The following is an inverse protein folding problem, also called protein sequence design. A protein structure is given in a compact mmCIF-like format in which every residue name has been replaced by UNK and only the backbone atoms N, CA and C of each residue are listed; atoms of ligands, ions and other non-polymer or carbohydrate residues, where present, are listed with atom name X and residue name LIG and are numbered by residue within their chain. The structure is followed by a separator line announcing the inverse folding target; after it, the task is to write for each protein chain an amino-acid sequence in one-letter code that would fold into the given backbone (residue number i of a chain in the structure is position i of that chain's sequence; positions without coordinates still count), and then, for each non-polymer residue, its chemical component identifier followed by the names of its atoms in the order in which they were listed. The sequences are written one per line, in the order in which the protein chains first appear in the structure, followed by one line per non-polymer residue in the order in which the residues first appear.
data_IF_146904634819
#
_entry.id   IF_146904634819
#
_cell.length_a   1.000
_cell.length_b   1.000
_cell.length_c   1.000
_cell.angle_alpha   90.00
_cell.angle_beta   90.00
_cell.angle_gamma   90.00
#
_symmetry.space_group_name_H-M   'P 1'
#
loop_
_entity.id
_entity.type
_entity.pdbx_description
1 polymer ?
#
# COMPACT_ATOMS: atom_id res chain seq x y z
N UNK A 1 15.66 -92.04 6.75
CA UNK A 1 17.03 -91.62 6.62
C UNK A 1 17.31 -90.19 6.37
N UNK A 2 17.07 -89.40 7.52
CA UNK A 2 18.21 -89.27 8.52
C UNK A 2 19.36 -88.91 8.27
N UNK A 3 20.57 -87.93 7.70
CA UNK A 3 20.49 -86.35 8.26
C UNK A 3 21.33 -85.78 7.06
N UNK A 4 21.35 -84.49 7.46
CA UNK A 4 22.19 -83.74 8.24
C UNK A 4 21.93 -81.87 8.20
N UNK A 5 21.57 -81.01 8.98
CA UNK A 5 21.85 -79.91 8.82
C UNK A 5 23.44 -78.84 8.20
N UNK A 6 22.99 -77.80 7.76
CA UNK A 6 24.19 -77.35 6.76
C UNK A 6 24.12 -76.38 7.09
N UNK A 7 25.34 -75.37 7.07
CA UNK A 7 25.98 -74.12 7.92
C UNK A 7 25.59 -73.51 6.66
N UNK A 8 25.39 -71.80 6.40
CA UNK A 8 25.59 -70.55 5.69
C UNK A 8 26.22 -69.67 6.48
N UNK A 9 27.05 -69.18 6.30
CA UNK A 9 27.92 -67.79 6.82
C UNK A 9 27.54 -66.95 5.99
N UNK A 10 26.99 -65.79 5.66
CA UNK A 10 26.69 -64.25 4.81
C UNK A 10 28.08 -63.44 5.33
N UNK A 11 28.61 -62.64 4.03
CA UNK A 11 29.92 -62.14 4.13
C UNK A 11 29.30 -60.16 4.32
N UNK A 12 28.98 -60.00 5.25
CA UNK A 12 28.74 -58.07 5.30
C UNK A 12 29.74 -57.69 4.47
N UNK A 13 29.40 -56.69 2.81
CA UNK A 13 30.16 -55.68 2.97
C UNK A 13 29.49 -54.05 2.70
N UNK A 14 30.37 -53.79 3.51
CA UNK A 14 30.34 -52.48 4.07
C UNK A 14 30.80 -51.55 2.82
N UNK A 15 29.45 -50.51 2.37
CA UNK A 15 29.40 -49.30 1.45
C UNK A 15 29.42 -48.29 1.97
N UNK A 16 30.91 -47.34 1.40
CA UNK A 16 30.86 -46.29 2.29
C UNK A 16 29.65 -45.22 0.96
N UNK A 17 29.02 -44.89 1.89
CA UNK A 17 28.55 -43.49 0.97
C UNK A 17 28.95 -41.79 1.13
N UNK A 18 29.79 -41.52 0.59
CA UNK A 18 30.15 -40.02 0.17
C UNK A 18 28.92 -39.12 0.23
N UNK A 19 28.43 -38.25 1.18
CA UNK A 19 27.73 -37.59 1.46
C UNK A 19 28.40 -35.98 0.81
N UNK A 20 27.73 -35.87 -0.54
CA UNK A 20 27.73 -34.41 -0.53
C UNK A 20 27.38 -33.31 0.14
N UNK A 21 27.79 -32.70 0.48
CA UNK A 21 27.49 -31.18 1.31
C UNK A 21 27.11 -30.56 0.44
N UNK A 22 25.68 -30.26 -0.39
CA UNK A 22 25.12 -28.98 -1.07
C UNK A 22 25.23 -28.03 -0.03
N UNK A 23 25.83 -26.88 -0.61
CA UNK A 23 25.59 -25.41 -0.08
C UNK A 23 23.76 -25.16 0.02
N UNK A 24 22.96 -25.03 1.10
CA UNK A 24 21.99 -24.75 0.87
C UNK A 24 22.04 -23.09 0.97
N UNK A 25 21.32 -23.19 -1.02
CA UNK A 25 20.92 -21.64 -1.10
C UNK A 25 20.14 -21.39 -0.38
N UNK A 26 20.42 -20.26 -0.20
CA UNK A 26 19.63 -19.13 0.41
C UNK A 26 18.16 -18.72 -0.02
N UNK A 27 16.82 -20.00 0.14
CA UNK A 27 16.01 -19.55 -0.04
C UNK A 27 15.38 -17.91 -0.30
N UNK A 28 15.05 -16.91 -1.15
CA UNK A 28 14.77 -16.14 -1.31
C UNK A 28 13.48 -15.94 -0.80
N UNK A 29 13.43 -15.33 0.38
CA UNK A 29 12.08 -14.96 1.33
C UNK A 29 10.83 -15.14 0.55
N UNK A 30 10.22 -16.01 0.22
CA UNK A 30 9.16 -15.95 -1.31
C UNK A 30 7.70 -15.64 -0.39
N UNK A 31 7.50 -15.06 0.07
CA UNK A 31 6.03 -15.71 0.84
C UNK A 31 5.38 -13.48 1.61
N UNK A 32 5.90 -12.95 1.58
CA UNK A 32 5.88 -11.43 2.33
C UNK A 32 5.58 -10.29 1.64
N UNK A 33 5.54 -10.26 -0.12
CA UNK A 33 5.87 -9.30 -0.87
C UNK A 33 4.67 -8.84 -2.35
N UNK A 34 4.29 -10.25 -2.52
CA UNK A 34 3.70 -10.69 -3.42
C UNK A 34 3.55 -9.66 -4.68
N UNK A 35 4.61 -8.52 -4.56
CA UNK A 35 4.93 -8.06 -5.77
C UNK A 35 5.69 -8.96 -6.85
N UNK A 36 5.47 -8.30 -8.28
CA UNK A 36 6.05 -8.84 -9.34
C UNK A 36 7.58 -9.94 -9.11
N UNK A 37 7.51 -11.01 -9.58
CA UNK A 37 9.19 -11.56 -9.48
C UNK A 37 10.37 -10.54 -10.53
N UNK A 38 10.93 -10.44 -10.13
CA UNK A 38 12.32 -9.50 -11.18
C UNK A 38 12.36 -9.85 -12.24
N UNK A 39 12.42 -11.27 -12.60
CA UNK A 39 12.12 -12.02 -14.37
C UNK A 39 11.21 -11.30 -15.31
N UNK A 40 10.02 -11.19 -14.55
CA UNK A 40 9.07 -10.60 -15.36
C UNK A 40 8.49 -8.98 -15.00
N UNK A 41 9.20 -8.09 -14.21
CA UNK A 41 9.21 -6.81 -14.93
C UNK A 41 9.37 -6.20 -15.81
N UNK A 42 7.87 -5.48 -16.46
CA UNK A 42 7.83 -5.04 -17.68
C UNK A 42 9.63 -4.43 -18.45
N UNK A 43 10.26 -4.75 -19.63
CA UNK A 43 11.05 -4.81 -20.24
C UNK A 43 11.22 -3.07 -19.87
N UNK A 44 10.41 -2.28 -19.80
CA UNK A 44 10.57 -0.67 -20.17
C UNK A 44 10.94 -0.09 -18.60
N UNK A 45 10.83 -1.14 -17.35
CA UNK A 45 10.98 -0.97 -16.06
C UNK A 45 12.61 -1.20 -16.09
N UNK A 46 13.19 -1.99 -16.79
CA UNK A 46 14.80 -2.62 -16.54
C UNK A 46 15.82 -1.82 -16.70
N UNK A 47 15.37 -0.26 -17.38
CA UNK A 47 16.53 0.31 -17.55
C UNK A 47 17.42 0.66 -16.69
N UNK A 48 18.66 1.51 -16.90
CA UNK A 48 19.57 1.94 -16.01
C UNK A 48 18.93 3.38 -15.05
N UNK A 49 17.98 4.26 -15.76
CA UNK A 49 17.19 4.95 -15.65
C UNK A 49 16.02 4.96 -14.92
N UNK A 50 15.25 3.67 -14.75
CA UNK A 50 14.26 3.19 -14.35
C UNK A 50 14.53 3.23 -12.87
N UNK A 51 13.22 3.11 -11.81
CA UNK A 51 12.84 2.57 -10.81
C UNK A 51 11.49 2.33 -10.61
N UNK A 52 11.19 1.12 -9.74
CA UNK A 52 10.44 0.39 -9.66
C UNK A 52 10.19 0.85 -8.27
N UNK A 53 8.80 1.64 -8.24
CA UNK A 53 8.35 2.17 -6.90
C UNK A 53 7.33 1.45 -6.98
N UNK A 54 6.99 0.87 -5.13
CA UNK A 54 5.62 -0.19 -5.30
C UNK A 54 5.25 0.49 -4.68
N UNK A 55 3.60 -0.28 -4.74
CA UNK A 55 2.76 0.25 -3.51
C UNK A 55 1.67 -0.51 -3.05
N UNK A 56 1.58 -1.31 -2.06
CA UNK A 56 0.59 -2.08 -1.58
C UNK A 56 -0.68 -1.61 -1.28
N UNK A 57 -1.59 -1.21 -2.34
CA UNK A 57 -3.11 -0.52 -2.13
C UNK A 57 -3.99 -1.71 -1.59
N UNK A 58 -4.70 -1.22 -0.99
CA UNK A 58 -6.48 -1.70 -0.56
C UNK A 58 -7.61 -0.75 -0.36
N UNK A 59 -8.71 -1.51 -1.26
CA UNK A 59 -9.70 -1.05 -0.89
C UNK A 59 -11.07 -1.11 0.39
N UNK A 60 -10.66 -0.64 1.15
CA UNK A 60 -12.08 -1.04 2.47
C UNK A 60 -13.22 -0.10 2.49
N UNK A 61 -14.46 -0.56 3.23
CA UNK A 61 -15.32 0.26 3.95
C UNK A 61 -14.67 1.37 5.02
N UNK A 62 -14.94 2.42 5.14
CA UNK A 62 -15.02 3.36 5.58
C UNK A 62 -15.93 3.91 6.02
N UNK A 63 -16.66 4.73 6.99
CA UNK A 63 -17.77 5.22 7.36
C UNK A 63 -16.94 7.21 7.68
N UNK A 64 -17.59 7.68 6.69
CA UNK A 64 -16.74 9.23 6.86
C UNK A 64 -17.50 10.07 7.87
N UNK A 65 -17.03 10.92 8.38
CA UNK A 65 -17.80 11.88 9.20
C UNK A 65 -17.23 13.21 8.28
N UNK A 66 -18.44 14.21 8.24
CA UNK A 66 -18.39 15.16 7.64
C UNK A 66 -18.00 16.25 8.92
N UNK A 67 -18.79 16.28 9.61
CA UNK A 67 -19.01 16.99 10.70
C UNK A 67 -18.77 16.26 12.21
N UNK A 68 -18.65 17.46 12.66
CA UNK A 68 -18.85 17.20 14.16
C UNK A 68 -20.10 17.08 14.93
N UNK A 69 -21.00 17.37 13.96
CA UNK A 69 -22.63 17.67 14.46
C UNK A 69 -23.21 16.09 14.22
N UNK A 70 -22.93 14.99 13.57
CA UNK A 70 -23.40 13.62 12.88
C UNK A 70 -23.53 13.60 11.83
N UNK A 71 -23.34 14.34 10.67
CA UNK A 71 -23.32 14.60 8.93
C UNK A 71 -22.13 13.10 8.74
N UNK A 72 -22.50 12.67 8.08
CA UNK A 72 -21.37 11.25 7.51
C UNK A 72 -22.14 10.94 6.15
N UNK A 73 -21.25 10.29 6.00
CA UNK A 73 -21.52 9.25 4.58
C UNK A 73 -21.20 7.75 5.12
N UNK A 74 -22.46 6.95 5.84
CA UNK A 74 -22.16 5.87 6.35
C UNK A 74 -21.62 4.62 5.39
N UNK A 75 -22.11 4.64 4.17
CA UNK A 75 -21.36 3.69 2.64
C UNK A 75 -19.70 4.43 2.12
N UNK A 76 -19.38 5.10 2.87
CA UNK A 76 -17.89 5.54 2.76
C UNK A 76 -16.98 4.29 2.49
N UNK A 77 -15.98 4.67 1.64
CA UNK A 77 -15.28 3.60 1.03
C UNK A 77 -13.76 4.78 1.24
N UNK A 78 -12.67 4.03 1.36
CA UNK A 78 -11.31 4.56 0.63
C UNK A 78 -10.48 3.42 0.45
N UNK A 79 -9.57 4.23 -0.39
CA UNK A 79 -7.90 3.33 -0.87
C UNK A 79 -7.16 3.90 0.35
N UNK A 80 -6.43 2.94 1.29
CA UNK A 80 -5.63 2.97 2.34
C UNK A 80 -4.61 2.14 1.52
N UNK A 81 -3.05 2.29 2.27
CA UNK A 81 -2.14 1.38 2.12
C UNK A 81 -2.21 0.33 2.86
N UNK A 82 -1.86 -1.20 2.79
CA UNK A 82 -2.07 -1.93 3.41
C UNK A 82 -1.95 -2.40 4.67
N UNK A 83 -0.33 -1.64 4.82
CA UNK A 83 0.06 -1.79 6.08
C UNK A 83 -0.48 -0.76 7.26
N UNK A 84 -1.74 -0.14 6.65
CA UNK A 84 -2.25 0.90 7.35
C UNK A 84 -3.49 0.13 7.37
N UNK A 85 -4.16 -0.63 7.45
CA UNK A 85 -5.10 -1.76 7.78
C UNK A 85 -4.66 -3.01 8.27
N UNK A 86 -5.61 -3.03 9.21
CA UNK A 86 -6.16 -4.43 10.02
C UNK A 86 -7.25 -5.35 10.22
N UNK A 87 -7.08 -6.59 10.57
CA UNK A 87 -7.99 -6.83 10.52
C UNK A 87 -9.04 -6.50 12.02
N UNK A 88 -10.39 -6.69 11.92
CA UNK A 88 -11.22 -5.69 12.27
C UNK A 88 -11.16 -6.52 14.02
N UNK A 89 -11.17 -5.54 15.28
CA UNK A 89 -11.03 -5.54 16.17
C UNK A 89 -9.76 -6.08 16.47
N UNK A 90 -8.58 -5.69 15.78
CA UNK A 90 -7.08 -6.23 16.32
C UNK A 90 -6.80 -4.93 17.47
N UNK A 91 -6.40 -5.27 18.47
CA UNK A 91 -6.46 -4.14 19.73
C UNK A 91 -5.02 -3.39 18.93
N UNK A 92 -5.58 -1.97 19.64
CA UNK A 92 -4.61 -0.89 19.78
C UNK A 92 -2.93 -1.41 19.78
N UNK A 93 -2.44 -1.88 20.51
CA UNK A 93 -1.34 -2.46 21.14
C UNK A 93 -0.62 -3.79 20.35
N UNK A 94 -1.82 -4.27 19.66
CA UNK A 94 -1.06 -5.31 18.40
C UNK A 94 -1.21 -5.11 17.32
N UNK A 95 -1.35 -3.66 16.91
CA UNK A 95 -1.82 -3.30 15.70
C UNK A 95 0.15 -3.00 14.72
N UNK A 96 0.85 -4.00 14.67
CA UNK A 96 2.12 -4.15 14.32
C UNK A 96 2.14 -4.38 12.86
N UNK A 97 3.38 -3.73 11.87
CA UNK A 97 3.65 -4.05 10.50
C UNK A 97 3.08 -5.86 10.37
N UNK A 98 4.17 -6.48 11.45
CA UNK A 98 3.55 -8.01 10.99
C UNK A 98 2.36 -8.26 10.84
N UNK A 99 1.27 -7.60 11.87
CA UNK A 99 -0.01 -8.02 11.96
C UNK A 99 -0.68 -7.05 10.83
N UNK A 100 -0.63 -6.38 10.29
CA UNK A 100 -1.22 -5.25 8.59
C UNK A 100 -1.54 -6.67 8.12
N UNK A 101 -2.40 -5.66 6.67
CA UNK A 101 -2.93 -6.59 5.83
C UNK A 101 -2.25 -6.43 4.44
N UNK A 102 -0.97 -5.93 4.91
CA UNK A 102 0.75 -5.93 4.16
C UNK A 102 1.34 -7.35 4.58
N UNK A 103 1.19 -7.60 5.68
CA UNK A 103 1.81 -8.47 5.49
C UNK A 103 1.06 -10.09 6.42
N UNK A 104 -0.16 -9.79 6.63
CA UNK A 104 -1.41 -10.87 6.99
C UNK A 104 -2.09 -10.70 5.98
N UNK A 105 -3.08 -11.84 5.58
CA UNK A 105 -4.43 -12.51 4.96
C UNK A 105 -5.16 -11.72 5.98
N UNK A 106 -5.76 -10.44 5.29
CA UNK A 106 -6.96 -10.12 5.43
C UNK A 106 -8.22 -10.49 4.53
N UNK A 107 -9.46 -10.44 5.00
CA UNK A 107 -11.18 -10.89 4.74
C UNK A 107 -11.41 -9.62 4.58
N UNK A 108 -12.09 -9.85 3.07
CA UNK A 108 -12.84 -8.72 2.46
C UNK A 108 -13.92 -8.26 3.84
N UNK A 109 -14.12 -6.95 4.24
CA UNK A 109 -15.52 -6.62 5.12
C UNK A 109 -15.14 -6.97 6.35
N UNK A 110 -14.49 -7.36 6.88
CA UNK A 110 -13.64 -7.85 8.28
C UNK A 110 -12.15 -6.77 8.73
N UNK A 111 -12.18 -6.06 8.41
CA UNK A 111 -10.93 -4.75 8.28
C UNK A 111 -11.23 -3.72 8.74
N UNK A 112 -10.25 -2.63 9.26
CA UNK A 112 -10.64 -1.74 9.51
C UNK A 112 -9.20 -0.78 9.85
N UNK A 113 -9.17 0.40 9.23
CA UNK A 113 -7.75 1.39 9.51
C UNK A 113 -7.33 0.99 11.00
N UNK A 114 -6.01 1.34 10.83
CA UNK A 114 -5.48 1.84 12.01
C UNK A 114 -5.81 2.40 13.48
N UNK A 115 -6.04 2.19 14.16
CA UNK A 115 -6.32 3.08 15.16
C UNK A 115 -6.66 4.60 15.43
N UNK A 116 -5.31 5.00 14.91
CA UNK A 116 -4.72 6.33 15.00
C UNK A 116 -4.48 7.37 13.81
N UNK A 117 -4.94 6.36 12.62
CA UNK A 117 -4.89 6.88 11.14
C UNK A 117 -6.10 7.18 11.42
N UNK A 118 -6.11 8.59 10.29
CA UNK A 118 -7.89 9.09 10.15
C UNK A 118 -8.02 8.38 8.74
N UNK A 119 -9.14 8.41 8.13
CA UNK A 119 -9.64 8.26 6.91
C UNK A 119 -9.08 9.71 6.35
N UNK A 120 -8.49 8.79 4.29
CA UNK A 120 -8.29 10.48 4.05
C UNK A 120 -7.96 9.54 2.02
N UNK A 121 -7.83 10.55 1.69
CA UNK A 121 -7.90 10.07 -0.17
C UNK A 121 -6.10 9.61 -0.17
N UNK A 122 -5.95 8.68 -0.27
CA UNK A 122 -4.46 7.93 -0.71
C UNK A 122 -3.72 8.73 -1.44
N UNK A 123 -2.80 8.87 -1.31
CA UNK A 123 -1.47 9.39 -1.81
C UNK A 123 -0.05 9.10 -2.28
N UNK A 124 0.19 8.79 -3.60
CA UNK A 124 1.36 7.85 -3.69
C UNK A 124 1.86 8.62 -4.77
N UNK A 125 3.34 8.11 -4.44
CA UNK A 125 4.50 9.52 -5.12
C UNK A 125 5.42 8.23 -5.64
N UNK A 126 5.46 8.76 -7.06
CA UNK A 126 6.97 8.37 -8.19
C UNK A 126 7.48 9.56 -7.91
N UNK A 127 8.84 9.49 -9.14
CA UNK A 127 9.44 10.12 -9.85
C UNK A 127 9.49 10.14 -10.89
N UNK A 128 9.47 11.35 -11.86
CA UNK A 128 9.59 10.99 -13.62
C UNK A 128 10.31 10.18 -13.96
N UNK A 129 9.86 9.57 -14.73
CA UNK A 129 10.85 8.10 -15.41
C UNK A 129 10.38 6.69 -14.72
N UNK A 130 9.81 6.79 -13.72
CA UNK A 130 9.59 5.59 -12.89
C UNK A 130 8.13 4.96 -13.14
N UNK A 131 8.99 3.41 -12.59
CA UNK A 131 7.35 2.42 -13.12
C UNK A 131 7.09 2.13 -12.03
N UNK A 132 5.89 2.80 -11.77
CA UNK A 132 4.89 2.37 -10.70
C UNK A 132 4.09 0.83 -11.05
N UNK A 133 4.19 0.02 -9.71
CA UNK A 133 3.48 -1.16 -9.69
C UNK A 133 2.53 -1.26 -8.35
N UNK A 134 1.81 -0.91 -8.43
CA UNK A 134 0.52 -1.08 -7.46
C UNK A 134 -0.19 -2.51 -7.54
N UNK A 135 0.28 -2.96 -6.36
CA UNK A 135 -0.48 -4.49 -5.81
C UNK A 135 -1.68 -4.13 -5.03
N UNK A 136 -2.99 -4.22 -5.88
CA UNK A 136 -3.92 -3.75 -5.62
C UNK A 136 -4.76 -5.15 -4.62
N UNK A 137 -5.39 -4.92 -3.81
CA UNK A 137 -6.12 -5.92 -2.85
C UNK A 137 -7.61 -5.45 -2.60
N UNK A 138 -8.72 -5.95 -3.44
CA UNK A 138 -10.13 -5.27 -2.69
C UNK A 138 -10.53 -6.32 -1.42
N UNK A 139 -10.85 -5.30 -0.69
CA UNK A 139 -11.47 -5.55 0.68
C UNK A 139 -12.81 -5.26 1.56
N UNK A 140 -13.20 -4.53 0.39
CA UNK A 140 -14.57 -4.40 0.65
C UNK A 140 -15.48 -5.31 1.09
N UNK A 141 -16.56 -5.10 1.36
CA UNK A 141 -17.68 -5.80 1.76
C UNK A 141 -18.61 -6.19 0.71
N UNK A 142 -18.27 -7.61 0.09
CA UNK A 142 -19.48 -8.63 -0.56
C UNK A 142 -20.59 -7.92 -0.10
N UNK A 143 -20.82 -8.57 0.84
CA UNK A 143 -22.58 -8.75 1.41
C UNK A 143 -23.29 -7.29 2.09
N UNK A 144 -22.21 -6.12 1.52
CA UNK A 144 -22.80 -4.96 2.48
C UNK A 144 -24.15 -4.34 1.51
N UNK A 145 -25.40 -5.20 1.79
CA UNK A 145 -26.40 -4.62 1.59
C UNK A 145 -27.15 -3.04 1.45
N UNK A 146 -27.56 -2.68 0.85
CA UNK A 146 -28.01 -1.36 0.98
C UNK A 146 -29.51 -1.53 1.45
N UNK A 147 -29.69 -1.54 2.89
CA UNK A 147 -30.96 -1.95 3.64
C UNK A 147 -32.31 -1.50 2.49
N UNK A 148 -32.78 -2.51 2.17
CA UNK A 148 -34.05 -2.61 1.05
C UNK A 148 -34.61 -3.91 1.59
N UNK A 149 -35.38 -4.12 3.12
CA UNK A 149 -36.35 -4.51 3.43
C UNK A 149 -36.67 -3.86 4.77
N UNK A 150 -37.21 -2.59 4.55
CA UNK A 150 -37.95 -2.15 5.81
C UNK A 150 -39.37 -3.21 5.27
N UNK A 151 -40.36 -4.33 6.25
CA UNK A 151 -41.56 -4.78 5.95
C UNK A 151 -42.35 -3.41 5.49
N UNK A 152 -43.37 -3.85 4.71
CA UNK A 152 -44.50 -2.60 4.99
C UNK A 152 -45.41 -2.44 5.82
N UNK A 153 -45.00 -1.51 7.10
CA UNK A 153 -45.79 -1.17 8.13
C UNK A 153 -44.85 -1.46 9.49
N UNK A 154 -43.56 -1.33 9.36
CA UNK A 154 -42.65 -1.07 10.15
C UNK A 154 -43.37 0.82 11.30
N UNK A 155 -43.61 0.39 12.54
CA UNK A 155 -43.97 2.29 13.07
C UNK A 155 -42.77 2.68 13.46
N UNK A 156 -41.67 1.98 13.04
CA UNK A 156 -40.27 3.07 13.54
C UNK A 156 -40.41 4.25 12.53
N UNK A 157 -40.29 4.32 11.71
CA UNK A 157 -39.85 5.48 10.89
C UNK A 157 -40.97 6.67 10.44
N UNK A 158 -42.10 6.89 10.69
CA UNK A 158 -43.09 7.61 11.26
C UNK A 158 -42.63 9.06 11.54
N UNK A 159 -41.91 9.60 11.39
CA UNK A 159 -41.38 11.11 11.77
C UNK A 159 -41.83 11.64 10.11
N UNK A 160 -43.14 12.28 10.16
CA UNK A 160 -43.34 13.39 9.01
C UNK A 160 -43.25 12.96 7.41
N UNK A 161 -44.78 12.17 7.49
CA UNK A 161 -45.19 12.38 5.80
C UNK A 161 -45.30 11.95 4.62
N UNK A 162 -43.69 11.35 4.75
CA UNK A 162 -43.00 11.14 3.46
C UNK A 162 -42.12 9.93 3.70
N UNK A 163 -42.32 9.19 2.43
CA UNK A 163 -41.25 7.96 2.63
C UNK A 163 -39.86 7.96 2.20
N UNK A 164 -39.33 9.11 2.86
CA UNK A 164 -37.71 8.89 2.70
C UNK A 164 -37.16 8.77 3.73
N UNK A 165 -37.25 7.36 3.54
CA UNK A 165 -35.80 6.11 4.19
C UNK A 165 -34.55 7.21 3.64
N UNK A 166 -33.73 7.88 4.36
CA UNK A 166 -32.54 8.13 3.81
C UNK A 166 -31.83 6.77 3.48
N UNK A 167 -31.86 5.70 2.56
CA UNK A 167 -30.99 4.40 2.78
C UNK A 167 -29.68 5.25 2.32
N UNK A 168 -28.91 5.50 3.45
CA UNK A 168 -27.44 5.22 2.96
C UNK A 168 -26.83 4.37 2.04
N UNK A 169 -26.65 4.58 0.91
CA UNK A 169 -26.52 3.01 0.04
C UNK A 169 -25.36 2.93 -0.40
N UNK A 170 -24.72 1.66 -0.14
CA UNK A 170 -23.08 1.55 -0.95
C UNK A 170 -23.73 1.18 -2.14
N UNK A 171 -22.80 1.24 -3.20
CA UNK A 171 -22.75 0.60 -4.56
C UNK A 171 -22.73 -0.69 -4.52
N UNK A 172 -23.87 -0.94 -4.68
CA UNK A 172 -24.08 -2.27 -5.58
C UNK A 172 -22.95 -3.09 -6.26
N UNK A 173 -22.10 -2.13 -6.59
CA UNK A 173 -21.07 -3.22 -7.28
C UNK A 173 -20.05 -2.74 -6.43
N UNK A 174 -19.15 -3.68 -5.99
CA UNK A 174 -18.26 -3.81 -4.84
C UNK A 174 -16.58 -4.45 -5.39
N UNK A 175 -16.81 -4.33 -6.91
CA UNK A 175 -15.55 -4.38 -7.61
C UNK A 175 -14.61 -2.95 -7.77
N UNK A 176 -13.48 -3.29 -7.55
CA UNK A 176 -12.74 -1.76 -7.57
C UNK A 176 -11.71 -2.08 -8.79
N UNK A 177 -11.40 -0.80 -9.25
CA UNK A 177 -10.16 -0.79 -10.24
C UNK A 177 -9.77 0.36 -9.27
N UNK A 178 -8.16 0.72 -9.85
CA UNK A 178 -7.11 1.73 -9.52
C UNK A 178 -6.85 2.35 -10.88
N UNK A 179 -7.61 3.42 -11.37
CA UNK A 179 -7.18 4.18 -12.60
C UNK A 179 -6.49 5.15 -12.21
N UNK A 180 -5.43 5.95 -12.95
CA UNK A 180 -4.72 6.72 -12.79
C UNK A 180 -4.85 7.90 -13.62
N UNK A 181 -5.43 9.03 -13.83
CA UNK A 181 -5.43 10.04 -15.16
C UNK A 181 -4.32 10.49 -15.77
N UNK A 182 -3.38 10.09 -16.51
CA UNK A 182 -2.31 10.30 -17.74
C UNK A 182 -1.45 9.64 -17.27
N UNK A 183 -1.66 8.77 -16.41
CA UNK A 183 -0.34 7.46 -16.59
C UNK A 183 0.03 7.02 -17.64
N UNK A 184 0.56 6.26 -18.69
CA UNK A 184 0.49 5.10 -19.63
C UNK A 184 1.25 3.45 -18.48
N UNK A 185 -0.31 2.89 -19.38
CA UNK A 185 -0.20 1.35 -19.00
C UNK A 185 1.16 1.19 -19.59
N UNK A 186 2.22 -0.25 -18.79
CA UNK A 186 2.99 -0.74 -18.97
C UNK A 186 3.03 -2.14 -20.20
N UNK A 187 1.99 -2.84 -19.56
CA UNK A 187 1.89 -4.17 -20.38
C UNK A 187 0.80 -3.91 -20.93
N UNK A 188 -0.33 -3.48 -20.59
CA UNK A 188 -1.52 -3.50 -21.63
C UNK A 188 -2.83 -2.50 -21.05
N UNK A 189 -3.88 -2.63 -21.49
CA UNK A 189 -4.64 -1.50 -21.40
C UNK A 189 -5.96 -2.46 -20.30
N UNK A 190 -5.13 -3.03 -19.48
CA UNK A 190 -5.54 -4.34 -18.32
C UNK A 190 -5.09 -3.03 -17.40
N UNK A 191 -3.56 -2.56 -17.30
CA UNK A 191 -2.90 -2.02 -16.79
C UNK A 191 -3.96 -0.42 -15.89
N UNK A 192 -4.92 -0.15 -16.95
CA UNK A 192 -5.30 1.35 -16.76
C UNK A 192 -6.76 1.29 -15.22
N UNK A 193 -7.07 -0.31 -15.10
CA UNK A 193 -7.99 -0.18 -13.48
C UNK A 193 -9.14 0.18 -14.09
N UNK A 194 -9.80 -0.53 -15.77
CA UNK A 194 -10.93 -0.06 -16.09
C UNK A 194 -11.82 -1.47 -16.97
N UNK A 195 -13.03 -0.99 -16.54
CA UNK A 195 -13.77 -2.22 -18.00
C UNK A 195 -14.83 -1.11 -18.99
N UNK A 196 -14.37 -1.35 -20.08
CA UNK A 196 -14.93 -1.08 -20.86
C UNK A 196 -15.83 -1.32 -22.29
N UNK A 197 -16.15 -2.97 -21.53
CA UNK A 197 -16.81 -3.74 -22.42
C UNK A 197 -15.90 -4.29 -23.29
N UNK A 198 -14.79 -3.81 -24.15
CA UNK A 198 -14.11 -4.32 -25.04
C UNK A 198 -13.13 -5.09 -25.11
N UNK A 199 -12.26 -4.37 -23.38
CA UNK A 199 -11.11 -4.59 -22.72
C UNK A 199 -11.29 -6.02 -21.79
N UNK A 200 -10.62 -6.70 -21.44
CA UNK A 200 -10.14 -7.58 -20.64
C UNK A 200 -10.86 -6.78 -19.18
N UNK A 201 -11.32 -7.56 -18.27
CA UNK A 201 -12.06 -6.96 -17.22
C UNK A 201 -10.39 -6.39 -15.66
N UNK A 202 -10.64 -5.43 -15.39
CA UNK A 202 -9.43 -5.54 -14.72
C UNK A 202 -9.59 -4.84 -13.72
N UNK A 203 -11.23 -4.95 -13.38
CA UNK A 203 -11.46 -4.53 -12.00
C UNK A 203 -11.51 -5.87 -11.20
N UNK A 204 -10.96 -5.90 -9.79
CA UNK A 204 -11.11 -6.67 -8.84
C UNK A 204 -12.20 -6.85 -7.91
N UNK A 205 -12.88 -8.04 -8.12
CA UNK A 205 -14.12 -8.53 -6.89
C UNK A 205 -13.73 -8.78 -5.35
N UNK A 206 -14.31 -8.19 -4.59
CA UNK A 206 -14.42 -8.35 -3.30
C UNK A 206 -14.24 -10.31 -2.78
N UNK A 207 -15.18 -10.76 -3.42
CA UNK A 207 -15.32 -12.40 -3.71
C UNK A 207 -15.82 -13.08 -4.83
N UNK A 208 -15.27 -13.52 -5.00
CA UNK A 208 -16.36 -15.07 -5.77
C UNK A 208 -15.23 -15.58 -6.67
N UNK A 209 -15.28 -16.25 -7.67
CA UNK A 209 -14.31 -16.39 -8.99
C UNK A 209 -13.58 -15.55 -9.55
N UNK A 210 -11.98 -15.61 -9.72
CA UNK A 210 -11.58 -13.82 -10.43
C UNK A 210 -12.53 -14.59 -11.79
N UNK A 211 -12.41 -12.93 -12.48
CA UNK A 211 -12.80 -12.95 -14.02
C UNK A 211 -11.76 -13.72 -14.91
N UNK A 212 -12.59 -14.63 -15.94
CA UNK A 212 -11.49 -15.81 -16.90
C UNK A 212 -10.33 -14.88 -17.58
N UNK A 213 -10.33 -13.22 -17.48
CA UNK A 213 -9.06 -12.72 -18.38
C UNK A 213 -8.10 -12.55 -17.08
N UNK A 214 -6.89 -13.06 -17.91
CA UNK A 214 -5.77 -13.48 -17.45
C UNK A 214 -5.18 -12.03 -16.45
N UNK A 215 -4.64 -12.49 -15.55
CA UNK A 215 -3.91 -11.53 -14.50
C UNK A 215 -4.56 -10.83 -13.63
N UNK A 216 -5.92 -11.42 -13.20
CA UNK A 216 -6.22 -11.51 -11.32
C UNK A 216 -5.50 -12.52 -10.68
N UNK A 217 -4.34 -11.75 -9.83
CA UNK A 217 -3.89 -13.20 -8.97
C UNK A 217 -4.86 -13.69 -8.28
N UNK A 218 -4.79 -14.97 -8.41
CA UNK A 218 -6.04 -15.86 -7.67
C UNK A 218 -5.73 -15.79 -6.18
N UNK A 219 -5.25 -15.17 -5.72
CA UNK A 219 -4.41 -14.72 -4.09
C UNK A 219 -6.05 -14.82 -3.11
N UNK A 220 -5.95 -14.91 -2.65
CA UNK A 220 -6.82 -15.07 -1.28
C UNK A 220 -6.50 -14.11 -0.37
N UNK A 221 -6.92 -12.95 -0.36
CA UNK A 221 -8.02 -11.99 -0.62
C UNK A 221 -7.83 -11.57 -2.13
N UNK A 222 -8.57 -11.22 -3.22
CA UNK A 222 -8.60 -11.18 -4.35
C UNK A 222 -7.62 -10.32 -4.86
N UNK A 223 -6.95 -10.10 -5.51
CA UNK A 223 -5.81 -9.33 -5.82
C UNK A 223 -5.84 -9.05 -7.17
N UNK A 224 -4.78 -7.56 -8.05
CA UNK A 224 -4.15 -7.93 -9.08
C UNK A 224 -3.34 -6.51 -8.97
N UNK A 225 -2.15 -6.88 -9.94
CA UNK A 225 -1.29 -5.87 -10.14
C UNK A 225 -1.40 -4.92 -11.05
N UNK A 226 -1.20 -3.95 -11.52
CA UNK A 226 -1.34 -2.45 -12.14
C UNK A 226 0.03 -2.07 -12.41
N UNK A 227 0.96 -2.01 -13.37
CA UNK A 227 1.57 -1.36 -13.89
C UNK A 227 1.37 0.37 -14.59
N UNK A 228 1.89 1.08 -14.09
CA UNK A 228 1.94 2.34 -14.86
C UNK A 228 3.34 2.92 -14.83
N UNK A 229 3.46 3.85 -16.02
CA UNK A 229 4.66 4.97 -16.17
C UNK A 229 4.73 6.19 -15.51
N UNK A 230 5.42 6.58 -14.67
CA UNK A 230 5.21 8.13 -14.43
C UNK A 230 6.45 9.15 -15.14
N UNK A 231 5.65 8.81 -16.56
CA UNK A 231 6.26 10.03 -17.81
C UNK A 231 6.14 11.03 -17.56
N UNK A 232 5.97 11.77 -16.77
CA UNK A 232 5.56 13.68 -16.61
C UNK A 232 5.11 13.97 -15.01
N UNK A 233 6.36 15.12 -14.47
CA UNK A 233 6.18 15.40 -13.55
C UNK A 233 4.67 16.24 -13.42
N UNK A 234 4.32 16.16 -12.25
CA UNK A 234 2.44 16.92 -11.96
C UNK A 234 1.86 15.84 -10.97
N UNK A 235 0.82 15.99 -10.43
CA UNK A 235 -0.49 16.19 -9.83
C UNK A 235 -1.76 14.76 -10.71
N UNK A 236 -1.95 13.89 -10.41
CA UNK A 236 -2.89 12.91 -10.96
C UNK A 236 -3.88 12.36 -10.56
N UNK A 237 -4.91 12.75 -10.76
CA UNK A 237 -5.88 12.16 -9.83
C UNK A 237 -6.25 10.07 -10.33
N UNK A 238 -6.25 9.81 -8.91
CA UNK A 238 -5.96 8.08 -9.38
C UNK A 238 -7.68 8.25 -8.59
N UNK A 239 -8.75 7.23 -9.23
CA UNK A 239 -10.24 7.00 -9.00
C UNK A 239 -10.04 5.31 -9.36
N UNK A 240 -11.55 4.87 -8.51
CA UNK A 240 -11.81 4.01 -8.88
C UNK A 240 -13.08 3.60 -9.98
N UNK A 241 -13.01 3.39 -11.22
CA UNK A 241 -13.70 3.18 -12.51
C UNK A 241 -15.08 2.42 -12.28
N UNK A 242 -15.06 1.29 -11.40
CA UNK A 242 -15.84 0.29 -11.42
C UNK A 242 -17.57 0.63 -11.34
N UNK A 243 -17.30 1.76 -10.58
CA UNK A 243 -19.21 2.21 -10.51
C UNK A 243 -18.68 4.11 -10.88
N UNK A 244 -19.15 5.25 -11.80
CA UNK A 244 -19.41 6.20 -11.74
C UNK A 244 -20.36 6.63 -12.04
N UNK A 245 -21.54 6.09 -12.01
CA UNK A 245 -23.07 6.25 -12.09
C UNK A 245 -23.43 4.99 -11.24
N UNK A 246 -24.44 5.45 -10.38
CA UNK A 246 -25.63 4.64 -9.95
C UNK A 246 -26.65 5.71 -10.18
N UNK A 247 -27.92 4.87 -10.65
CA UNK A 247 -29.21 5.64 -10.74
C UNK A 247 -29.84 5.29 -9.47
N UNK A 248 -29.42 6.43 -8.56
CA UNK A 248 -30.63 6.48 -7.54
C UNK A 248 -32.13 5.96 -8.15
N UNK A 249 -32.35 4.93 -7.45
CA UNK A 249 -33.97 4.49 -7.39
C UNK A 249 -34.50 5.13 -6.83
N UNK A 250 -35.14 6.24 -6.56
CA UNK A 250 -36.00 6.74 -5.87
C UNK A 250 -37.11 6.76 -6.53
N UNK A 251 -37.85 5.57 -6.07
CA UNK A 251 -38.86 5.78 -6.89
C UNK A 251 -40.03 7.10 -7.39
N UNK A 252 -40.19 7.46 -8.35
CA UNK A 252 -40.79 8.60 -9.17
C UNK A 252 -39.88 9.27 -9.95
N UNK A 253 -40.66 9.53 -11.14
CA UNK A 253 -40.45 10.69 -12.22
C UNK A 253 -39.41 11.31 -12.33
N UNK A 254 -38.96 11.88 -10.83
CA UNK A 254 -38.13 12.66 -10.75
C UNK A 254 -36.77 12.18 -11.11
N UNK A 255 -36.11 12.93 -12.10
CA UNK A 255 -34.68 13.04 -12.31
C UNK A 255 -33.85 12.77 -11.32
N UNK A 256 -33.87 11.74 -11.67
CA UNK A 256 -32.51 11.34 -10.38
C UNK A 256 -31.43 11.32 -10.75
N UNK A 257 -30.24 12.37 -10.75
CA UNK A 257 -28.44 12.25 -10.76
C UNK A 257 -28.11 11.27 -10.43
N UNK A 258 -26.72 10.97 -11.16
CA UNK A 258 -26.61 10.36 -10.74
C UNK A 258 -25.61 10.13 -9.27
N UNK A 259 -25.60 9.24 -8.67
CA UNK A 259 -24.81 9.55 -7.39
C UNK A 259 -23.36 9.30 -7.73
N UNK A 260 -22.82 9.42 -8.45
CA UNK A 260 -21.12 8.99 -8.65
C UNK A 260 -20.29 8.02 -8.31
N UNK A 261 -22.01 7.01 -7.88
CA UNK A 261 -21.15 5.85 -7.29
C UNK A 261 -19.77 5.34 -6.38
N UNK A 262 -18.77 5.01 -6.48
CA UNK A 262 -17.43 4.92 -5.45
C UNK A 262 -16.81 6.16 -5.94
N UNK A 263 -16.73 6.81 -6.48
CA UNK A 263 -15.88 7.70 -6.81
C UNK A 263 -16.40 9.12 -5.73
N UNK A 264 -17.79 9.26 -5.41
CA UNK A 264 -18.25 10.10 -4.79
C UNK A 264 -18.23 9.76 -3.38
N UNK A 265 -18.33 8.52 -2.96
CA UNK A 265 -17.98 7.83 -2.08
C UNK A 265 -16.34 7.72 -1.06
N UNK A 266 -15.70 8.17 -1.65
CA UNK A 266 -14.21 8.63 -1.51
C UNK A 266 -13.19 7.12 -1.80
N UNK A 267 -13.56 6.53 -3.04
CA UNK A 267 -12.79 5.48 -3.91
C UNK A 267 -11.91 6.55 -4.67
N UNK A 268 -10.81 7.72 -3.94
CA UNK A 268 -10.24 8.20 -4.69
C UNK A 268 -9.03 8.58 -3.78
N UNK A 269 -8.13 9.45 -4.90
CA UNK A 269 -7.17 9.88 -4.27
C UNK A 269 -5.94 10.48 -5.20
N UNK A 270 -5.03 11.03 -5.64
CA UNK A 270 -4.04 11.40 -5.74
C UNK A 270 -2.59 9.89 -6.03
N UNK A 271 -1.61 10.12 -7.55
CA UNK A 271 -0.05 10.00 -8.10
C UNK A 271 -0.01 11.45 -8.47
N UNK A 272 1.27 11.65 -7.24
CA UNK A 272 1.94 12.82 -7.56
C UNK A 272 3.34 12.29 -8.44
N UNK A 273 3.65 12.78 -9.44
CA UNK A 273 5.14 12.42 -10.21
C UNK A 273 5.73 13.76 -9.66
N UNK A 274 6.80 13.31 -8.85
CA UNK A 274 8.16 14.38 -8.44
C UNK A 274 8.74 14.69 -9.58
N UNK A 275 9.49 15.50 -9.09
CA UNK A 275 10.50 15.94 -10.19
C UNK A 275 12.11 15.18 -10.55
N UNK A 276 12.41 14.73 -11.32
CA UNK A 276 13.79 13.92 -11.27
C UNK A 276 14.83 14.40 -12.38
N UNK A 277 16.16 13.85 -12.72
CA UNK A 277 16.76 14.41 -13.73
C UNK A 277 18.08 14.45 -13.48
N UNK A 278 18.56 14.70 -14.39
CA UNK A 278 20.23 14.40 -14.68
C UNK A 278 21.25 15.28 -14.08
N UNK A 279 21.94 15.49 -13.01
CA UNK A 279 22.72 17.01 -12.67
C UNK A 279 24.22 16.00 -13.80
N UNK A 280 24.58 16.94 -14.39
CA UNK A 280 25.67 17.63 -15.15
C UNK A 280 26.60 16.78 -14.15
N UNK A 281 27.45 16.32 -14.49
CA UNK A 281 29.06 15.56 -13.33
C UNK A 281 29.67 16.86 -12.93
N UNK A 282 30.08 16.89 -11.66
CA UNK A 282 30.98 18.18 -11.70
C UNK A 282 32.35 17.53 -10.94
N UNK A 283 33.53 17.65 -11.94
CA UNK A 283 34.44 17.13 -11.48
C UNK A 283 35.17 18.04 -10.11
N UNK A 284 35.46 16.90 -8.86
CA UNK A 284 35.58 17.68 -7.46
C UNK A 284 37.10 18.21 -7.31
N UNK A 285 37.80 18.30 -8.20
CA UNK A 285 39.05 18.88 -8.16
C UNK A 285 39.21 20.65 -8.92
N UNK A 286 38.46 20.13 -10.07
CA UNK A 286 38.55 21.31 -11.28
C UNK A 286 37.15 22.26 -11.04
N UNK A 287 36.29 21.82 -10.38
CA UNK A 287 34.87 22.39 -10.25
C UNK A 287 34.04 22.61 -11.97
N UNK A 288 34.54 22.10 -12.56
CA UNK A 288 33.92 22.28 -14.06
C UNK A 288 32.82 21.57 -14.36
N UNK A 289 32.49 21.80 -14.90
CA UNK A 289 30.65 20.50 -14.84
C UNK A 289 31.01 20.27 -16.87
N UNK A 290 31.26 18.50 -16.34
CA UNK A 290 32.13 17.77 -17.38
C UNK A 290 30.67 17.15 -18.29
N UNK A 291 30.16 17.85 -19.30
CA UNK A 291 29.32 17.69 -20.60
C UNK A 291 29.74 16.30 -21.34
N UNK A 292 28.63 15.37 -20.77
CA UNK A 292 28.98 14.01 -20.82
C UNK A 292 30.12 12.72 -20.18
N UNK A 293 29.81 13.38 -18.73
CA UNK A 293 30.27 12.43 -17.95
C UNK A 293 28.97 11.37 -17.70
N UNK A 294 29.07 10.52 -17.29
CA UNK A 294 27.95 9.29 -17.18
C UNK A 294 26.91 10.03 -15.98
N UNK A 295 25.95 10.17 -16.33
CA UNK A 295 24.99 11.56 -15.25
C UNK A 295 24.64 10.75 -14.24
N UNK A 296 24.89 10.93 -13.04
CA UNK A 296 24.47 10.23 -11.81
C UNK A 296 22.70 10.65 -12.17
N UNK A 297 21.76 10.06 -12.10
CA UNK A 297 20.75 10.50 -11.72
C UNK A 297 20.00 11.16 -10.50
N UNK A 298 19.59 11.91 -10.35
CA UNK A 298 19.17 12.52 -8.82
C UNK A 298 17.35 12.33 -8.58
N UNK A 299 17.10 12.13 -7.61
CA UNK A 299 15.60 11.64 -7.30
C UNK A 299 14.97 12.23 -6.22
N UNK A 300 13.89 12.43 -6.07
CA UNK A 300 13.15 13.47 -5.12
C UNK A 300 13.23 12.44 -4.06
N UNK A 301 13.00 12.75 -2.84
CA UNK A 301 12.76 12.78 -1.22
C UNK A 301 11.76 12.86 -1.05
N UNK A 302 11.00 12.11 -0.56
CA UNK A 302 9.53 12.52 0.11
C UNK A 302 9.61 11.92 1.29
N UNK A 303 9.12 12.98 2.37
CA UNK A 303 8.82 12.93 3.74
C UNK A 303 7.65 13.18 3.92
N UNK A 304 6.97 12.91 5.46
CA UNK A 304 5.61 12.78 5.96
C UNK A 304 6.08 14.19 6.52
N UNK A 305 4.92 14.88 6.27
CA UNK A 305 5.07 16.42 7.31
C UNK A 305 3.55 16.32 8.21
N UNK A 306 2.95 15.34 8.04
CA UNK A 306 2.38 15.55 9.47
C UNK A 306 2.66 13.59 10.34
N UNK A 307 3.46 13.99 11.17
CA UNK A 307 3.77 13.16 12.24
C UNK A 307 3.19 13.50 13.58
N UNK A 308 3.36 12.09 14.62
CA UNK A 308 3.17 12.64 15.63
C UNK A 308 4.28 13.26 16.35
N UNK A 309 4.31 13.59 17.85
CA UNK A 309 5.62 14.15 18.86
C UNK A 309 6.30 13.09 18.54
N UNK A 310 6.04 11.84 18.82
CA UNK A 310 6.85 10.41 19.33
C UNK A 310 7.47 10.73 18.03
N UNK A 311 6.92 10.32 16.89
CA UNK A 311 7.80 9.73 15.73
C UNK A 311 8.83 11.25 15.04
N UNK A 312 8.62 12.66 15.43
CA UNK A 312 9.64 13.04 15.04
C UNK A 312 10.73 13.35 16.48
N UNK A 313 10.40 12.71 17.45
CA UNK A 313 11.28 12.71 18.72
C UNK A 313 12.01 11.73 18.44
N UNK A 314 11.57 10.27 17.43
CA UNK A 314 12.48 9.33 17.23
C UNK A 314 13.55 9.75 16.29
N UNK A 315 13.11 10.27 15.09
CA UNK A 315 13.50 10.87 14.17
C UNK A 315 14.61 11.97 14.32
N UNK A 316 14.52 12.52 15.28
CA UNK A 316 15.49 13.54 16.23
C UNK A 316 16.76 12.93 16.26
N UNK A 317 18.26 13.31 15.92
CA UNK A 317 19.14 13.41 16.26
C UNK A 317 19.19 12.81 18.01
N UNK A 318 19.89 11.58 18.08
CA UNK A 318 19.50 11.30 19.80
C UNK A 318 20.71 11.73 20.73
N UNK A 319 21.92 12.32 20.76
CA UNK A 319 22.33 13.57 20.96
C UNK A 319 21.53 14.19 21.85
N UNK A 320 20.16 14.94 21.09
CA UNK A 320 19.36 15.79 21.66
C UNK A 320 17.98 15.32 22.07
N UNK A 321 18.17 14.09 22.95
CA UNK A 321 16.75 13.41 23.48
C UNK A 321 17.51 13.13 24.78
N UNK A 322 16.07 14.02 25.78
CA UNK A 322 16.30 14.06 27.24
C UNK A 322 15.91 12.66 27.83
N UNK A 323 14.86 11.85 27.41
CA UNK A 323 14.26 10.82 28.39
C UNK A 323 15.65 9.72 27.82
N UNK A 324 16.21 8.89 28.75
CA UNK A 324 16.21 7.56 28.60
C UNK A 324 16.00 6.26 27.91
N UNK A 325 14.20 6.78 28.55
CA UNK A 325 13.14 5.94 28.04
C UNK A 325 12.27 6.08 26.67
N UNK A 326 12.55 6.48 25.45
CA UNK A 326 12.23 6.69 24.63
C UNK A 326 11.01 5.01 24.47
N UNK A 327 10.14 5.41 24.05
CA UNK A 327 9.19 4.85 23.67
C UNK A 327 9.61 3.77 22.72
N UNK A 328 9.40 2.46 23.57
CA UNK A 328 9.96 1.07 23.19
C UNK A 328 8.64 -0.05 22.65
N UNK A 329 8.99 -1.10 22.45
CA UNK A 329 8.15 -2.30 23.02
C UNK A 329 7.17 -2.19 23.59
N UNK A 330 7.80 -2.43 24.61
CA UNK A 330 7.49 -2.61 26.04
C UNK A 330 6.61 -1.24 26.50
N UNK A 331 6.46 -0.19 26.09
CA UNK A 331 5.68 0.93 26.23
C UNK A 331 5.49 1.86 24.75
N UNK A 332 5.37 1.34 24.12
CA UNK A 332 4.58 2.54 22.91
C UNK A 332 4.06 3.75 23.35
N UNK A 333 3.81 3.70 24.43
CA UNK A 333 3.38 5.37 24.65
C UNK A 333 4.28 5.82 26.03
N UNK A 334 5.48 5.63 25.65
CA UNK A 334 6.48 6.31 26.14
C UNK A 334 6.64 7.62 25.96
N UNK A 335 7.05 8.69 26.73
CA UNK A 335 7.37 10.14 26.45
C UNK A 335 8.74 10.14 25.56
N UNK A 336 9.08 10.09 24.73
CA UNK A 336 10.02 10.86 24.17
C UNK A 336 10.28 12.34 24.35
N UNK A 337 11.01 12.75 24.74
CA UNK A 337 11.03 13.96 25.06
C UNK A 337 12.38 14.79 24.55
N UNK A 338 12.79 16.10 24.01
CA UNK A 338 13.93 16.65 23.38
C UNK A 338 14.61 16.99 24.64
N UNK A 339 15.95 16.97 24.71
CA UNK A 339 16.52 17.89 26.02
C UNK A 339 15.90 19.33 25.60
N UNK A 340 15.67 19.89 26.60
CA UNK A 340 15.12 20.77 26.89
C UNK A 340 15.93 22.00 26.03
N UNK A 341 15.48 22.44 25.38
CA UNK A 341 16.39 23.54 24.87
C UNK A 341 15.78 24.41 23.50
N UNK A 342 15.96 26.07 23.68
CA UNK A 342 15.57 26.88 22.39
C UNK A 342 15.94 26.95 21.39
N UNK A 343 16.65 25.80 20.78
CA UNK A 343 17.18 25.45 19.56
C UNK A 343 16.19 24.37 18.80
N UNK A 344 15.67 24.48 17.71
CA UNK A 344 14.86 23.42 16.76
C UNK A 344 15.72 22.07 16.64
N UNK A 345 14.95 21.28 16.63
CA UNK A 345 15.63 19.99 16.92
C UNK A 345 16.07 19.29 15.36
N UNK A 346 17.28 18.74 15.14
CA UNK A 346 17.95 18.24 14.10
C UNK A 346 17.51 17.05 13.60
N UNK A 347 16.95 17.03 12.35
CA UNK A 347 15.97 15.81 11.72
C UNK A 347 17.09 14.90 11.45
N UNK A 348 16.91 13.50 11.37
CA UNK A 348 17.73 12.65 10.36
C UNK A 348 16.29 12.26 10.01
N UNK A 349 16.65 12.18 8.57
CA UNK A 349 15.31 11.76 7.40
C UNK A 349 15.46 10.24 7.27
N UNK A 350 16.69 9.57 7.77
CA UNK A 350 16.87 8.28 7.23
C UNK A 350 16.45 7.09 8.77
N UNK A 351 16.14 7.70 9.71
CA UNK A 351 15.85 7.37 10.93
C UNK A 351 14.29 6.50 10.69
N UNK A 352 15.16 4.81 11.02
CA UNK A 352 13.94 4.10 11.31
C UNK A 352 13.46 3.91 12.99
N UNK A 353 12.25 3.27 12.82
CA UNK A 353 11.54 2.83 14.20
C UNK A 353 12.24 1.62 14.88
N UNK A 354 12.95 1.81 16.21
CA UNK A 354 13.60 0.99 16.56
C UNK A 354 13.18 -0.45 17.24
N UNK A 355 13.94 -1.38 17.22
CA UNK A 355 13.77 -2.60 17.29
C UNK A 355 12.80 -2.78 18.46
N UNK A 356 11.15 -4.00 18.58
CA UNK A 356 10.54 -3.83 18.98
C UNK A 356 9.71 -2.79 18.79
N UNK A 357 9.28 -1.59 18.54
CA UNK A 357 8.54 -0.89 17.95
C UNK A 357 7.13 -1.76 16.87
N UNK A 358 6.15 -1.38 17.41
CA UNK A 358 4.81 -2.09 16.44
C UNK A 358 5.29 -1.66 14.36
N UNK A 359 5.94 -1.04 14.43
CA UNK A 359 7.17 -0.75 12.86
C UNK A 359 8.16 -1.02 12.70
N UNK A 360 8.81 -1.29 13.97
CA UNK A 360 10.08 -1.47 13.91
C UNK A 360 11.11 -1.97 12.48
N UNK A 361 12.23 -1.57 12.17
CA UNK A 361 12.40 -1.89 11.11
C UNK A 361 12.48 -0.44 9.86
N UNK A 362 11.19 0.14 9.83
CA UNK A 362 10.11 0.75 8.88
C UNK A 362 10.96 1.93 8.49
N UNK A 363 11.34 3.31 7.98
CA UNK A 363 11.18 4.01 7.81
C UNK A 363 10.43 4.90 8.32
N UNK A 364 11.11 6.09 9.37
CA UNK A 364 10.02 7.28 10.81
C UNK A 364 9.45 7.93 9.72
N UNK A 365 9.98 9.17 8.54
CA UNK A 365 9.86 9.60 7.84
C UNK A 365 10.11 9.72 6.33
N UNK A 366 10.84 9.04 6.31
CA UNK A 366 10.87 8.63 4.63
C UNK A 366 9.71 7.93 4.61
N UNK A 367 9.03 8.19 3.58
CA UNK A 367 7.83 7.20 2.87
C UNK A 367 7.69 6.25 1.69
N UNK A 368 8.94 5.72 1.84
CA UNK A 368 9.30 4.40 1.34
C UNK A 368 10.44 3.57 2.01
N UNK A 369 10.73 2.60 1.70
CA UNK A 369 11.60 1.57 1.86
C UNK A 369 13.03 2.25 0.84
N UNK A 370 14.06 1.49 1.63
CA UNK A 370 15.24 1.69 0.70
C UNK A 370 15.45 1.22 -0.54
N UNK A 371 15.86 1.55 -1.56
CA UNK A 371 16.29 0.81 -2.92
C UNK A 371 16.67 -0.41 -2.66
N UNK A 372 17.23 -1.11 -1.45
CA UNK A 372 18.03 -2.45 -1.34
C UNK A 372 17.12 -3.09 -0.98
N UNK A 373 15.60 -2.80 0.09
CA UNK A 373 14.24 -2.77 0.35
C UNK A 373 15.13 -3.27 2.30
N UNK A 374 13.93 -3.79 2.84
CA UNK A 374 14.57 -4.17 4.52
C UNK A 374 13.71 -5.97 4.65
N UNK A 375 14.89 -6.75 4.66
CA UNK A 375 14.23 -7.63 4.21
C UNK A 375 13.44 -8.51 5.55
N UNK A 376 12.56 -9.45 5.08
CA UNK A 376 10.95 -9.62 6.04
C UNK A 376 10.12 -8.32 6.00
N UNK A 377 10.73 -7.48 5.91
CA UNK A 377 10.04 -6.18 6.64
C UNK A 377 9.42 -5.08 5.21
N UNK A 378 9.91 -4.52 4.17
CA UNK A 378 9.49 -4.54 2.90
C UNK A 378 10.13 -4.42 1.78
N UNK A 379 9.77 -4.10 0.99
CA UNK A 379 10.35 -4.55 -0.79
C UNK A 379 10.63 -3.66 -0.81
N UNK A 380 11.99 -3.18 -2.03
CA UNK A 380 12.81 -1.98 -2.41
C UNK A 380 11.86 -0.87 -2.53
N UNK A 381 11.87 0.27 -2.78
CA UNK A 381 11.02 1.08 -2.86
C UNK A 381 9.90 1.02 -2.77
N UNK A 382 9.15 0.33 -1.34
CA UNK A 382 7.81 0.14 -1.47
C UNK A 382 7.62 1.29 -0.48
N UNK A 383 6.26 1.78 -1.10
CA UNK A 383 5.73 3.01 -0.47
C UNK A 383 4.70 2.23 0.80
N UNK A 384 5.46 2.61 1.99
CA UNK A 384 5.04 2.24 3.12
C UNK A 384 4.06 3.65 3.97
N UNK A 385 4.30 5.18 3.45
CA UNK A 385 3.09 5.70 4.01
C UNK A 385 3.06 6.43 2.74
N UNK A 386 1.56 7.07 3.56
CA UNK A 386 0.67 8.09 2.02
C UNK A 386 0.26 9.73 3.51
N UNK A 387 0.81 10.51 2.85
CA UNK A 387 0.57 12.16 2.92
C UNK A 387 0.52 12.74 1.98
N UNK A 388 -0.82 13.36 2.03
CA UNK A 388 -1.34 14.74 1.29
C UNK A 388 -0.11 15.81 1.13
N UNK A 389 0.64 16.41 2.02
CA UNK A 389 1.18 17.51 2.50
C UNK A 389 2.76 17.10 2.73
N UNK A 390 3.33 16.04 2.07
CA UNK A 390 4.65 15.47 2.37
C UNK A 390 5.31 16.61 2.18
N UNK A 391 6.83 16.90 2.82
CA UNK A 391 7.99 17.18 2.16
C UNK A 391 8.62 16.88 1.52
N UNK A 392 9.17 17.34 0.20
CA UNK A 392 9.67 17.24 -1.30
C UNK A 392 10.81 17.72 -0.73
N UNK A 393 11.96 16.89 -0.99
CA UNK A 393 13.51 17.71 -1.74
C UNK A 393 14.12 16.84 -2.17
N UNK A 394 15.23 17.49 -2.97
CA UNK A 394 16.26 16.45 -3.46
C UNK A 394 16.76 15.67 -2.73
N UNK A 395 17.82 14.88 -3.42
CA UNK A 395 18.51 14.13 -2.58
C UNK A 395 19.43 14.08 -1.51
N UNK A 396 19.51 13.42 -0.71
CA UNK A 396 20.05 13.71 0.53
C UNK A 396 19.01 14.91 1.59
N UNK A 397 17.89 15.27 1.26
CA UNK A 397 17.46 15.94 2.16
C UNK A 397 17.73 17.04 1.86
N UNK A 398 18.29 17.83 0.10
CA UNK A 398 18.65 18.52 -0.07
C UNK A 398 18.22 19.77 -0.76
N UNK A 399 18.58 20.31 -1.30
CA UNK A 399 17.88 21.21 -2.51
C UNK A 399 18.06 20.32 -3.64
N UNK A 400 16.62 20.69 -4.75
CA UNK A 400 16.92 19.98 -6.02
C UNK A 400 17.90 20.52 -6.51
N UNK A 401 18.84 19.92 -7.47
CA UNK A 401 20.40 20.35 -8.65
C UNK A 401 18.98 21.17 -9.44
N UNK A 402 19.87 21.87 -9.64
CA UNK A 402 19.71 23.14 -10.39
C UNK A 402 20.02 23.00 -11.61
#
# INVERSE_FOLDING_TARGET
MSLTTSRSRTLNSLALAALLLVPAAVAADSHLSGYTPEDQIPSQCKGPQQRVVRAHVVAIDQPLWLNRIGASIPAGMIFALAGDVFPKGTAPQDQTWAASCAKTTCTPGDVELRFNKRPRPIVLRADEGDCLEIRFTNLLNPGRQNPINVPPGDPAIHEGGGQNIISYRAPNTRSVGVHVQGLNWLRGPEDDGSWVGNNCNSLVKPQGTPDPCAGLEQDAPPSRTYWLFAAREGSRVLYSTADDWQKLSAGGNSGGGGDGGQLQLGLFGAVNVQPSGYQEGRDPETGVWLKGAQEAPWRAEWYRSQVTQVDLCLAADTSQQASSSPPTAANPYGTCTLKNTVKQPTIRYDAVYPAGWPRAGLPILNMACPAAGIGGTCAANEVISSDLTAVITGPGAGPFPT
#
